data_IF_849476103986
#
_entry.id   IF_849476103986
#
_cell.length_a   1.000
_cell.length_b   1.000
_cell.length_c   1.000
_cell.angle_alpha   90.00
_cell.angle_beta   90.00
_cell.angle_gamma   90.00
#
_symmetry.space_group_name_H-M   'P 1'
#
loop_
_entity.id
_entity.type
_entity.pdbx_description
1 polymer ?
#
# COMPACT_ATOMS: atom_id res chain seq x y z
N UNK A 1 16.04 9.10 -12.64
CA UNK A 1 14.74 10.35 -13.05
C UNK A 1 14.20 11.01 -12.50
N UNK A 2 13.56 12.06 -13.65
CA UNK A 2 12.58 12.69 -12.87
C UNK A 2 11.00 12.22 -12.88
N UNK A 3 11.05 12.00 -11.59
CA UNK A 3 9.08 11.23 -11.21
C UNK A 3 8.32 12.78 -11.26
N UNK A 4 7.50 12.71 -12.15
CA UNK A 4 6.99 13.88 -12.28
C UNK A 4 5.35 13.86 -11.58
N UNK A 5 5.24 12.55 -11.28
CA UNK A 5 3.71 12.11 -10.75
C UNK A 5 3.50 12.25 -9.64
N UNK A 6 2.38 12.42 -8.90
CA UNK A 6 1.94 12.06 -7.76
C UNK A 6 1.56 11.31 -7.43
N UNK A 7 2.07 10.48 -6.18
CA UNK A 7 2.44 9.16 -5.94
C UNK A 7 1.77 8.74 -4.97
N UNK A 8 0.65 7.75 -4.54
CA UNK A 8 0.37 7.25 -3.02
C UNK A 8 0.55 5.58 -2.96
N UNK A 9 1.23 4.92 -1.84
CA UNK A 9 1.10 3.63 -1.52
C UNK A 9 0.44 3.74 -0.74
N UNK A 10 0.14 2.45 -0.52
CA UNK A 10 -0.85 1.37 0.38
C UNK A 10 -0.33 0.20 0.71
N UNK A 11 0.46 0.36 1.99
CA UNK A 11 0.74 -1.14 2.36
C UNK A 11 0.43 -1.52 3.19
N UNK A 12 0.84 -3.10 3.91
CA UNK A 12 0.17 -3.97 4.73
C UNK A 12 1.36 -3.71 5.64
N UNK A 13 1.30 -3.38 7.08
CA UNK A 13 2.27 -3.36 7.79
C UNK A 13 2.56 -4.60 8.17
N UNK A 14 2.22 -5.56 8.34
CA UNK A 14 2.46 -6.32 8.43
C UNK A 14 2.83 -7.87 6.87
N UNK A 15 2.79 -6.76 6.28
CA UNK A 15 3.15 -8.10 4.98
C UNK A 15 4.59 -8.77 5.03
N UNK A 16 4.67 -9.87 4.63
CA UNK A 16 6.18 -10.56 5.23
C UNK A 16 7.07 -10.08 3.89
N UNK A 17 6.55 -9.99 2.37
CA UNK A 17 7.09 -10.35 1.51
C UNK A 17 7.51 -8.49 0.82
N UNK A 18 7.49 -7.31 1.89
CA UNK A 18 7.88 -6.00 1.78
C UNK A 18 8.98 -5.80 2.85
N UNK A 19 10.17 -5.77 2.46
CA UNK A 19 11.19 -6.03 3.93
C UNK A 19 11.48 -4.11 4.74
N UNK A 20 11.09 -3.91 5.83
CA UNK A 20 11.63 -2.66 6.11
C UNK A 20 12.75 -1.59 5.43
N UNK A 21 13.78 -2.36 4.71
CA UNK A 21 14.75 -1.54 4.04
C UNK A 21 13.86 -1.45 2.69
N UNK A 22 13.39 -2.16 1.98
CA UNK A 22 12.48 -1.54 0.93
C UNK A 22 11.91 -0.28 0.86
N UNK A 23 11.02 -0.42 2.24
CA UNK A 23 10.15 0.81 2.74
C UNK A 23 11.33 2.31 2.91
N UNK A 24 11.88 1.98 3.26
CA UNK A 24 12.84 3.24 3.77
C UNK A 24 13.98 3.30 2.16
N UNK A 25 13.87 2.67 1.89
CA UNK A 25 14.80 2.96 0.28
C UNK A 25 13.52 3.91 -0.67
N UNK A 26 12.66 3.16 -0.68
CA UNK A 26 11.38 4.20 -1.38
C UNK A 26 11.47 5.50 -1.18
N UNK A 27 11.18 5.43 0.34
CA UNK A 27 11.24 6.27 0.96
C UNK A 27 12.29 7.79 0.91
N UNK A 28 13.13 7.53 1.10
CA UNK A 28 14.23 8.43 0.78
C UNK A 28 14.59 8.69 -0.61
N UNK A 29 14.49 7.37 -1.93
CA UNK A 29 14.02 7.57 -2.96
C UNK A 29 13.18 9.00 -3.73
N UNK A 30 11.84 9.11 -3.10
CA UNK A 30 10.91 9.57 -3.28
C UNK A 30 11.01 10.66 -2.75
N UNK A 31 11.38 11.06 -1.49
CA UNK A 31 12.31 12.38 -0.65
C UNK A 31 13.15 13.24 -2.04
N UNK A 32 14.64 12.52 -1.91
CA UNK A 32 15.43 12.79 -2.88
C UNK A 32 14.95 13.58 -4.15
N UNK A 33 14.21 12.97 -4.92
CA UNK A 33 13.34 13.08 -6.06
C UNK A 33 12.01 14.59 -5.55
N UNK A 34 11.78 15.02 -4.78
CA UNK A 34 11.00 16.00 -4.32
C UNK A 34 9.78 15.19 -5.12
N UNK A 35 9.30 14.62 -5.12
CA UNK A 35 7.83 13.74 -5.41
C UNK A 35 6.54 13.92 -4.22
N UNK A 36 5.87 14.53 -4.62
CA UNK A 36 4.71 14.48 -3.96
C UNK A 36 3.65 12.81 -4.04
N UNK A 37 4.72 12.90 -2.62
CA UNK A 37 4.64 11.21 -2.16
C UNK A 37 3.71 10.93 -0.99
N UNK A 38 2.68 10.16 -0.77
CA UNK A 38 2.16 9.38 0.16
C UNK A 38 2.48 8.13 0.57
N UNK A 39 3.14 7.60 1.76
CA UNK A 39 3.05 6.33 1.76
C UNK A 39 2.02 6.18 3.44
N UNK A 40 1.29 5.29 3.41
CA UNK A 40 0.79 4.42 4.43
C UNK A 40 0.33 3.31 4.67
N UNK A 41 0.96 3.37 6.15
CA UNK A 41 0.95 1.79 6.76
C UNK A 41 -0.33 1.18 7.50
N UNK A 42 -1.35 0.27 7.07
CA UNK A 42 -2.33 0.22 7.47
C UNK A 42 -1.55 -1.36 8.45
N UNK A 43 -2.09 -1.15 9.64
CA UNK A 43 -1.52 -2.33 10.55
C UNK A 43 -2.53 -3.64 10.51
N UNK A 44 -1.63 -4.54 10.98
CA UNK A 44 -2.36 -6.02 10.84
C UNK A 44 -2.58 -6.52 9.42
N UNK A 45 -2.49 -5.54 8.83
CA UNK A 45 -2.62 -6.00 7.15
C UNK A 45 -1.07 -6.97 6.77
N UNK A 46 -1.64 -7.66 5.85
CA UNK A 46 -0.75 -8.79 5.38
C UNK A 46 -0.66 -8.71 3.73
N UNK A 47 -0.32 -9.13 2.94
CA UNK A 47 -0.21 -9.33 1.45
C UNK A 47 -1.75 -10.35 1.12
N UNK A 48 -2.26 -9.24 0.08
CA UNK A 48 -3.66 -9.57 -0.44
C UNK A 48 -4.96 -9.11 0.34
N UNK A 49 -4.62 -8.13 1.46
CA UNK A 49 -5.24 -7.28 2.56
C UNK A 49 -6.81 -6.95 1.46
N UNK A 50 -6.83 -6.46 -0.04
CA UNK A 50 -8.01 -5.97 -0.30
C UNK A 50 -9.03 -7.09 -0.86
N UNK A 51 -8.47 -8.50 -1.20
CA UNK A 51 -9.18 -9.46 -1.85
C UNK A 51 -9.57 -10.41 -0.56
N UNK A 52 -10.91 -10.21 -0.40
CA UNK A 52 -11.67 -11.68 0.04
C UNK A 52 -11.18 -12.95 0.10
N UNK A 53 -10.81 -13.39 -1.22
CA UNK A 53 -10.75 -15.02 -1.01
C UNK A 53 -9.22 -14.75 -1.09
N UNK A 54 -8.36 -13.91 -0.47
CA UNK A 54 -6.76 -14.46 -0.09
C UNK A 54 -6.98 -15.31 0.96
N UNK A 55 -7.56 -14.81 1.83
CA UNK A 55 -7.69 -15.96 3.40
C UNK A 55 -7.72 -16.94 3.31
N UNK A 56 -8.87 -17.95 2.27
CA UNK A 56 -8.85 -19.11 1.75
C UNK A 56 -7.58 -19.69 0.88
N UNK A 57 -7.26 -18.87 -0.50
CA UNK A 57 -5.80 -18.94 -0.97
C UNK A 57 -4.43 -19.53 0.10
N UNK A 58 -4.52 -18.58 1.12
CA UNK A 58 -3.21 -18.21 2.09
C UNK A 58 -3.44 -19.62 3.05
N UNK A 59 -4.37 -19.63 3.65
CA UNK A 59 -4.50 -21.41 4.36
C UNK A 59 -4.40 -22.97 3.32
N UNK A 60 -5.03 -22.52 2.03
CA UNK A 60 -4.99 -23.55 1.23
C UNK A 60 -3.26 -23.91 0.79
N UNK A 61 -2.31 -22.53 0.76
CA UNK A 61 -0.89 -22.76 0.00
C UNK A 61 -0.33 -22.73 1.31
N UNK A 62 -0.23 -22.37 2.52
CA UNK A 62 0.22 -22.05 3.66
C UNK A 62 1.13 -20.93 3.19
N UNK A 63 0.33 -19.83 2.35
CA UNK A 63 0.95 -18.47 2.31
C UNK A 63 0.82 -17.50 3.17
N UNK A 64 1.58 -16.54 3.37
CA UNK A 64 1.22 -14.96 4.21
C UNK A 64 0.28 -14.16 3.52
N UNK A 65 -0.86 -14.70 3.20
CA UNK A 65 -1.43 -13.46 2.71
C UNK A 65 -3.03 -14.13 3.22
N UNK A 66 -3.81 -12.62 3.16
CA UNK A 66 -5.06 -12.94 3.75
C UNK A 66 -5.75 -11.65 3.91
N UNK A 67 -7.37 -11.89 3.53
CA UNK A 67 -8.03 -10.53 3.48
C UNK A 67 -7.93 -9.45 4.79
N UNK A 68 -7.89 -8.31 4.90
CA UNK A 68 -8.07 -7.62 6.13
C UNK A 68 -9.46 -5.97 5.68
N UNK A 69 -10.87 -6.28 6.22
CA UNK A 69 -11.96 -5.60 5.74
C UNK A 69 -11.23 -3.94 6.23
N UNK A 70 -10.77 -3.98 6.70
CA UNK A 70 -10.65 -2.51 7.75
C UNK A 70 -9.61 -1.95 6.71
N UNK A 71 -8.49 -2.59 6.37
CA UNK A 71 -7.38 -2.24 5.92
C UNK A 71 -7.70 -1.53 3.77
N UNK A 72 -8.59 -3.05 3.87
CA UNK A 72 -9.16 -2.92 2.21
C UNK A 72 -10.18 -1.29 2.09
N UNK A 73 -11.52 -1.64 2.97
CA UNK A 73 -11.73 -0.22 2.79
C UNK A 73 -11.27 1.13 3.15
N UNK A 74 -10.26 1.27 3.95
CA UNK A 74 -9.52 2.58 4.17
C UNK A 74 -8.57 2.66 2.92
N UNK A 75 -7.72 1.54 2.96
CA UNK A 75 -6.84 2.27 1.66
C UNK A 75 -7.71 2.43 -0.24
N UNK A 76 -9.18 2.18 -0.06
CA UNK A 76 -10.02 2.12 -1.47
C UNK A 76 -10.56 3.50 -0.83
N UNK A 77 -10.82 4.11 0.13
CA UNK A 77 -11.28 5.56 0.82
C UNK A 77 -9.87 6.84 0.56
N UNK A 78 -8.61 6.08 0.94
CA UNK A 78 -7.69 6.82 0.92
C UNK A 78 -6.84 7.15 -0.63
N UNK A 79 -7.14 6.07 -1.40
CA UNK A 79 -7.10 6.06 -3.15
C UNK A 79 -8.54 7.27 -3.64
N UNK A 80 -9.51 7.16 -2.83
CA UNK A 80 -10.94 7.57 -3.83
C UNK A 80 -10.17 9.19 -3.28
N UNK A 81 -9.75 9.66 -1.97
CA UNK A 81 -9.73 11.21 -1.77
C UNK A 81 -8.24 11.70 -2.26
N UNK A 82 -7.16 10.94 -2.75
CA UNK A 82 -6.39 10.64 -3.56
C UNK A 82 -6.33 11.30 -4.98
N UNK A 83 -7.46 10.49 -5.55
CA UNK A 83 -7.62 10.68 -6.60
C UNK A 83 -8.84 12.27 -6.62
N UNK A 84 -9.54 12.70 -5.60
CA UNK A 84 -9.80 13.72 -5.95
C UNK A 84 -9.24 14.90 -5.86
N UNK A 85 -8.48 14.97 -5.36
CA UNK A 85 -6.90 15.67 -5.35
C UNK A 85 -6.02 15.65 -6.12
N UNK A 86 -5.83 15.08 -6.88
CA UNK A 86 -5.44 15.03 -8.07
C UNK A 86 -6.13 15.43 -9.72
N UNK A 87 -6.72 14.92 -9.49
CA UNK A 87 -8.10 15.20 -10.67
C UNK A 87 -8.83 16.82 -11.08
N UNK A 88 -8.70 17.16 -9.54
CA UNK A 88 -9.43 18.62 -9.10
C UNK A 88 -8.94 19.87 -10.31
N UNK A 89 -9.93 19.91 -10.96
CA UNK A 89 -9.50 21.02 -12.06
C UNK A 89 -9.64 22.14 -11.34
#
# INVERSE_FOLDING_TARGET
GKVKTKILVCNGAADKFVSEESIKAIKAEMKAATVDFKFINYPDAIHGFTNPASTEMGKKFNLPLAYNEKADKKSWADMQEFFKRVFKK
#
